data_IF_214854797529
#
_entry.id   IF_214854797529
#
_cell.length_a   1.000
_cell.length_b   1.000
_cell.length_c   1.000
_cell.angle_alpha   90.00
_cell.angle_beta   90.00
_cell.angle_gamma   90.00
#
_symmetry.space_group_name_H-M   'P 1'
#
loop_
_entity.id
_entity.type
_entity.pdbx_description
1 polymer ?
#
# COMPACT_ATOMS: atom_id res chain seq x y z
N UNK A 1 -4.21 -1.68 24.26
CA UNK A 1 -3.39 0.16 24.17
C UNK A 1 -4.29 0.89 25.30
N UNK A 2 -5.38 0.47 25.84
CA UNK A 2 -5.87 1.23 27.42
C UNK A 2 -5.60 0.51 28.40
N UNK A 3 -4.99 1.47 29.73
CA UNK A 3 -4.55 1.06 31.09
C UNK A 3 -6.11 1.04 31.96
N UNK A 4 -6.01 0.50 33.14
CA UNK A 4 -7.23 0.04 33.69
C UNK A 4 -7.77 1.64 34.05
N UNK A 5 -7.01 2.94 33.96
CA UNK A 5 -7.87 4.23 34.20
C UNK A 5 -8.16 4.55 33.01
N UNK A 6 -8.18 4.45 32.05
CA UNK A 6 -8.96 4.70 30.15
C UNK A 6 -8.25 5.72 29.71
N UNK A 7 -6.70 5.62 30.07
CA UNK A 7 -5.46 6.51 29.47
C UNK A 7 -5.12 5.53 28.77
N UNK A 8 -4.03 5.82 27.30
CA UNK A 8 -3.41 5.20 26.83
C UNK A 8 -2.40 5.00 27.42
N UNK A 9 -1.58 3.72 27.63
CA UNK A 9 -0.44 3.74 28.42
C UNK A 9 0.51 4.60 27.29
N UNK A 10 1.48 4.60 27.88
CA UNK A 10 2.50 5.60 27.45
C UNK A 10 3.64 4.77 26.36
N UNK A 11 3.84 3.55 26.81
CA UNK A 11 4.37 2.87 25.86
C UNK A 11 4.06 2.35 24.14
N UNK A 12 2.70 2.89 24.02
CA UNK A 12 1.18 2.79 23.18
C UNK A 12 1.26 3.95 22.26
N UNK A 13 1.38 5.30 23.05
CA UNK A 13 1.46 6.32 22.56
C UNK A 13 1.77 6.51 21.40
N UNK A 14 2.71 6.10 20.87
CA UNK A 14 2.76 6.35 19.47
C UNK A 14 2.29 5.44 18.51
N UNK A 15 2.13 4.02 18.90
CA UNK A 15 1.27 3.19 18.01
C UNK A 15 -0.60 4.16 17.72
N UNK A 16 -0.62 4.89 18.48
CA UNK A 16 -1.89 5.45 18.98
C UNK A 16 -2.04 6.75 17.83
N UNK A 17 -1.09 7.22 17.71
CA UNK A 17 -0.92 8.58 17.15
C UNK A 17 -0.27 8.14 15.40
N UNK A 18 0.14 7.05 15.46
CA UNK A 18 0.49 6.52 14.04
C UNK A 18 -1.17 5.97 13.31
N UNK A 19 -1.88 5.34 14.43
CA UNK A 19 -3.06 5.10 13.77
C UNK A 19 -4.16 6.24 13.73
N UNK A 20 -4.14 7.29 14.58
CA UNK A 20 -4.90 8.16 14.25
C UNK A 20 -4.63 9.35 13.16
N UNK A 21 -3.32 9.33 12.57
CA UNK A 21 -2.89 9.88 11.53
C UNK A 21 -2.92 9.28 10.39
N UNK A 22 -2.74 7.81 10.32
CA UNK A 22 -3.43 7.17 9.20
C UNK A 22 -4.73 7.23 8.63
N UNK A 23 -5.78 7.43 9.59
CA UNK A 23 -7.55 7.35 9.47
C UNK A 23 -7.56 8.90 9.51
N UNK A 24 -6.74 10.10 9.75
CA UNK A 24 -6.95 11.13 8.90
C UNK A 24 -6.43 11.49 7.38
N UNK A 25 -5.22 10.65 7.21
CA UNK A 25 -4.97 10.48 5.79
C UNK A 25 -6.12 9.80 5.05
N UNK A 26 -6.27 8.87 5.54
CA UNK A 26 -7.60 8.19 4.57
C UNK A 26 -8.60 8.81 4.72
N UNK A 27 -9.50 10.24 5.53
CA UNK A 27 -10.30 10.80 4.86
C UNK A 27 -10.70 11.59 3.91
N UNK A 28 -8.86 11.91 3.80
CA UNK A 28 -8.18 12.79 2.26
C UNK A 28 -8.45 11.70 0.91
N UNK A 29 -8.46 10.85 1.07
CA UNK A 29 -8.19 9.22 0.25
C UNK A 29 -9.97 9.60 -0.26
N UNK A 30 -10.65 8.87 0.51
CA UNK A 30 -12.25 8.65 1.11
C UNK A 30 -13.21 10.14 0.31
N UNK A 31 -12.33 11.49 0.43
CA UNK A 31 -13.12 12.61 -0.21
C UNK A 31 -12.87 12.37 -1.36
N UNK A 32 -11.83 12.63 -1.83
CA UNK A 32 -11.03 12.06 -3.30
C UNK A 32 -11.93 11.35 -4.26
N UNK A 33 -11.87 9.98 -3.75
CA UNK A 33 -12.88 9.04 -5.17
C UNK A 33 -14.33 9.41 -4.53
N UNK A 34 -15.04 10.27 -3.63
CA UNK A 34 -16.47 10.83 -3.61
C UNK A 34 -16.93 9.63 -2.63
N UNK A 35 -18.09 10.46 -2.44
CA UNK A 35 -19.10 9.44 -1.71
C UNK A 35 -19.98 8.77 -1.60
N UNK A 36 -20.05 7.40 -1.62
CA UNK A 36 -20.31 6.45 -1.68
C UNK A 36 -21.74 5.43 -0.77
N UNK A 37 -22.30 4.84 -1.18
CA UNK A 37 -23.19 4.16 -0.21
C UNK A 37 -22.77 3.05 0.52
N UNK A 38 -21.49 2.66 -0.17
CA UNK A 38 -20.67 1.12 0.13
C UNK A 38 -19.77 1.73 -0.01
N UNK A 39 -19.02 1.30 0.39
CA UNK A 39 -17.38 0.90 0.33
C UNK A 39 -16.81 -0.20 0.23
N UNK A 40 -16.00 -0.79 -0.80
CA UNK A 40 -15.22 -1.92 -1.32
C UNK A 40 -13.83 -1.92 -0.88
N UNK A 41 -13.11 -1.97 0.17
CA UNK A 41 -11.73 -1.90 0.77
C UNK A 41 -11.12 -3.06 0.83
N UNK A 42 -10.20 -3.69 -0.18
CA UNK A 42 -9.09 -4.70 -0.22
C UNK A 42 -7.58 -4.02 0.54
N UNK A 43 -7.57 -4.75 1.65
CA UNK A 43 -5.71 -4.97 2.34
C UNK A 43 -5.58 -5.74 2.03
N UNK A 44 -4.20 -5.33 1.04
CA UNK A 44 -3.53 -6.85 0.43
C UNK A 44 -1.99 -6.90 1.55
N UNK A 45 -1.90 -7.87 1.54
CA UNK A 45 -0.74 -7.96 2.51
C UNK A 45 -1.01 -7.75 3.97
N UNK A 46 -2.78 -7.80 4.38
CA UNK A 46 -3.14 -7.62 5.30
C UNK A 46 -2.26 -7.96 7.17
N UNK A 47 -1.72 -9.11 7.14
CA UNK A 47 -0.79 -8.94 8.23
C UNK A 47 -2.14 -9.69 9.59
N UNK A 48 -1.54 -8.68 10.54
CA UNK A 48 -2.42 -9.03 11.14
C UNK A 48 -4.02 -7.68 11.47
N UNK A 49 -4.09 -7.43 10.92
CA UNK A 49 -5.25 -6.47 9.62
C UNK A 49 -5.39 -5.48 11.24
N UNK A 50 -4.30 -4.55 11.89
CA UNK A 50 -5.18 -3.77 12.81
C UNK A 50 -5.76 -2.46 12.09
N UNK A 51 -5.25 -2.05 10.96
CA UNK A 51 -5.47 -1.23 10.41
C UNK A 51 -7.17 -1.09 9.63
N UNK A 52 -7.12 -2.23 8.95
CA UNK A 52 -8.31 -2.38 8.29
C UNK A 52 -9.68 -2.85 9.07
N UNK A 53 -9.03 -2.97 10.67
CA UNK A 53 -10.30 -2.96 11.81
C UNK A 53 -10.34 -1.26 12.28
N UNK A 54 -9.44 -0.76 12.42
CA UNK A 54 -9.25 0.86 12.37
C UNK A 54 -10.36 1.34 11.77
N UNK A 55 -10.02 1.29 10.47
CA UNK A 55 -10.83 1.57 9.26
C UNK A 55 -12.49 1.25 9.28
N UNK A 56 -12.33 -0.38 9.79
CA UNK A 56 -13.75 -0.70 9.50
C UNK A 56 -14.78 0.02 10.75
N UNK A 57 -14.03 0.12 11.46
CA UNK A 57 -14.85 1.06 12.57
C UNK A 57 -14.87 2.24 12.28
N UNK A 58 -14.48 3.13 11.75
CA UNK A 58 -14.31 4.52 11.27
C UNK A 58 -15.22 4.78 10.29
N UNK A 59 -15.21 3.85 9.21
CA UNK A 59 -16.23 3.74 8.37
C UNK A 59 -17.43 4.17 8.84
N UNK A 60 -17.91 2.47 9.75
CA UNK A 60 -18.96 2.24 10.13
C UNK A 60 -19.54 2.85 11.41
N UNK A 61 -18.64 2.71 12.19
CA UNK A 61 -19.19 3.49 13.83
C UNK A 61 -19.17 5.24 13.69
N UNK A 62 -18.18 5.89 13.21
CA UNK A 62 -18.19 7.19 12.59
C UNK A 62 -19.28 7.91 11.66
N UNK A 63 -18.31 7.19 10.83
CA UNK A 63 -19.21 7.86 9.55
C UNK A 63 -20.36 7.34 9.01
N UNK A 64 -20.81 6.36 9.71
CA UNK A 64 -21.93 5.65 9.42
C UNK A 64 -22.11 5.34 7.99
N UNK A 65 -21.53 4.66 7.43
CA UNK A 65 -20.75 4.19 5.99
C UNK A 65 -21.00 2.51 6.23
N UNK A 66 -22.03 2.26 4.96
CA UNK A 66 -21.39 0.99 4.85
C UNK A 66 -20.08 0.43 4.28
N UNK A 67 -19.59 -0.45 4.64
CA UNK A 67 -18.00 -0.72 4.34
C UNK A 67 -18.22 -2.56 3.86
N UNK A 68 -17.42 -3.35 2.56
CA UNK A 68 -16.94 -4.41 2.75
C UNK A 68 -15.12 -4.76 2.79
N UNK A 69 -14.99 -5.11 3.59
CA UNK A 69 -13.65 -5.55 3.79
C UNK A 69 -13.19 -6.71 3.75
N UNK A 70 -11.79 -6.92 2.52
CA UNK A 70 -11.54 -7.89 2.43
C UNK A 70 -10.33 -8.20 2.62
N UNK A 71 -9.71 -8.95 3.25
CA UNK A 71 -8.41 -8.90 3.94
C UNK A 71 -7.50 -9.98 3.08
N UNK A 72 -5.98 -10.26 2.30
CA UNK A 72 -5.63 -10.87 1.47
C UNK A 72 -3.76 -11.28 2.32
N UNK A 73 -3.87 -12.55 2.35
CA UNK A 73 -3.00 -12.25 3.08
C UNK A 73 -2.19 -14.23 2.39
N UNK A 74 -0.75 -14.15 2.82
CA UNK A 74 -0.48 -15.46 2.15
C UNK A 74 -0.49 -16.50 3.40
N UNK A 75 -0.66 -15.81 4.54
CA UNK A 75 -0.44 -16.80 6.27
C UNK A 75 -1.60 -17.40 6.43
N UNK A 76 -1.81 -18.59 6.24
CA UNK A 76 -3.18 -19.06 6.79
C UNK A 76 -3.34 -18.88 8.38
N UNK A 77 -2.18 -18.65 9.14
CA UNK A 77 -2.04 -18.50 10.34
C UNK A 77 -2.69 -17.49 10.93
N UNK A 78 -2.23 -16.10 9.77
CA UNK A 78 -2.83 -14.84 9.78
C UNK A 78 -4.44 -14.52 9.39
N UNK A 79 -4.92 -15.09 8.53
CA UNK A 79 -6.30 -15.08 7.90
C UNK A 79 -7.26 -15.49 9.01
N UNK A 80 -6.52 -16.79 9.47
CA UNK A 80 -7.71 -17.88 10.71
C UNK A 80 -7.73 -16.85 11.86
N UNK A 81 -6.43 -15.76 12.32
CA UNK A 81 -6.44 -15.18 13.39
C UNK A 81 -7.62 -13.35 13.33
N UNK A 82 -7.31 -13.31 11.79
CA UNK A 82 -7.87 -12.38 11.89
C UNK A 82 -9.79 -12.04 11.35
N UNK A 83 -9.94 -13.68 10.95
CA UNK A 83 -11.51 -14.31 10.69
C UNK A 83 -11.78 -14.61 12.62
N UNK A 84 -11.04 -14.81 13.46
CA UNK A 84 -11.29 -14.83 14.78
C UNK A 84 -11.63 -13.52 15.28
N UNK A 85 -10.82 -12.48 15.61
CA UNK A 85 -10.77 -11.38 15.79
C UNK A 85 -12.17 -10.35 14.87
N UNK A 86 -12.35 -10.42 13.45
CA UNK A 86 -13.51 -10.28 13.27
C UNK A 86 -14.91 -10.48 14.05
N UNK A 87 -15.24 -12.34 13.40
CA UNK A 87 -16.34 -12.77 14.43
C UNK A 87 -15.99 -12.31 16.30
N UNK A 88 -15.15 -11.92 16.97
CA UNK A 88 -15.64 -11.61 18.47
C UNK A 88 -15.78 -10.08 18.34
N UNK A 89 -15.32 -9.34 17.55
CA UNK A 89 -16.07 -7.83 17.08
C UNK A 89 -17.48 -7.41 16.98
N UNK A 90 -18.10 -8.73 16.03
CA UNK A 90 -19.24 -8.70 15.33
C UNK A 90 -18.94 -7.48 14.18
N UNK A 91 -18.14 -8.07 13.06
CA UNK A 91 -17.50 -7.70 12.34
C UNK A 91 -18.09 -9.02 10.78
N UNK A 92 -19.20 -8.69 10.40
CA UNK A 92 -19.88 -9.93 9.59
C UNK A 92 -19.46 -9.07 8.08
N UNK A 93 -18.68 -7.74 7.70
CA UNK A 93 -18.87 -7.48 6.52
C UNK A 93 -17.31 -6.95 6.64
N UNK A 94 -16.50 -8.54 6.94
CA UNK A 94 -14.89 -8.57 6.81
C UNK A 94 -14.81 -9.58 6.58
N UNK A 95 -14.08 -10.18 5.18
CA UNK A 95 -13.37 -11.39 4.94
C UNK A 95 -12.55 -11.33 4.68
N UNK A 96 -11.64 -12.77 5.09
CA UNK A 96 -10.40 -12.68 4.96
C UNK A 96 -9.80 -13.59 4.02
N UNK A 97 -9.22 -13.75 2.91
CA UNK A 97 -8.62 -15.22 1.98
C UNK A 97 -7.44 -15.44 2.08
N UNK A 98 -6.51 -16.38 1.33
CA UNK A 98 -5.51 -16.57 1.22
C UNK A 98 -5.57 -16.58 -0.52
N UNK A 99 -5.24 -15.71 -1.59
CA UNK A 99 -5.27 -16.21 -3.07
C UNK A 99 -3.62 -15.86 -3.16
N UNK A 100 -3.46 -16.42 -4.36
CA UNK A 100 -2.19 -15.87 -4.87
C UNK A 100 -2.28 -14.26 -5.40
N UNK A 101 -2.00 -13.53 -5.11
CA UNK A 101 -1.81 -11.92 -5.65
C UNK A 101 -1.54 -11.83 -7.25
N UNK A 102 -0.61 -12.85 -7.43
CA UNK A 102 -0.37 -12.62 -8.82
C UNK A 102 -1.04 -12.79 -9.66
N UNK A 103 -2.40 -13.56 -9.82
CA UNK A 103 -3.24 -13.83 -10.55
C UNK A 103 -4.70 -13.52 -9.83
N UNK A 104 -5.19 -13.21 -8.43
CA UNK A 104 -5.86 -12.96 -8.22
C UNK A 104 -6.78 -11.81 -8.63
N UNK A 105 -7.95 -11.39 -9.50
CA UNK A 105 -8.36 -10.25 -9.53
C UNK A 105 -9.69 -10.54 -8.94
N UNK A 106 -10.25 -8.94 -7.98
CA UNK A 106 -11.35 -8.97 -7.10
C UNK A 106 -12.42 -9.19 -7.21
N UNK A 107 -13.74 -9.91 -7.24
CA UNK A 107 -14.98 -9.99 -8.08
C UNK A 107 -15.35 -8.67 -8.57
N UNK A 108 -15.51 -7.61 -7.24
CA UNK A 108 -15.80 -6.65 -8.08
C UNK A 108 -14.51 -5.41 -7.84
N UNK A 109 -14.78 -4.41 -8.53
CA UNK A 109 -14.06 -3.48 -8.10
C UNK A 109 -13.81 -2.87 -6.81
N UNK A 110 -12.16 -2.18 -6.21
CA UNK A 110 -12.64 -1.49 -4.76
C UNK A 110 -12.45 -0.57 -5.00
N UNK A 111 -12.85 0.00 -4.20
CA UNK A 111 -13.03 1.69 -4.09
C UNK A 111 -11.51 2.08 -3.77
N UNK A 112 -10.74 1.08 -2.58
CA UNK A 112 -9.65 1.70 -1.73
C UNK A 112 -8.84 -0.07 -1.92
N UNK A 113 -7.66 0.12 -2.62
CA UNK A 113 -6.45 -1.31 -2.36
C UNK A 113 -5.36 -0.68 -1.01
N UNK A 114 -5.48 -0.65 0.26
CA UNK A 114 -5.01 -0.57 0.74
C UNK A 114 -3.09 -1.89 1.18
N UNK A 115 -2.38 -1.45 1.62
CA UNK A 115 -1.14 -2.15 1.60
C UNK A 115 0.30 -1.65 2.67
N UNK A 116 0.27 -2.06 3.80
CA UNK A 116 0.56 -1.19 4.63
C UNK A 116 1.53 -2.57 5.57
N UNK A 117 3.19 -2.22 5.06
CA UNK A 117 4.39 -3.10 5.80
C UNK A 117 4.26 -4.14 4.60
N UNK A 118 4.05 -4.50 3.57
CA UNK A 118 4.22 -5.61 2.54
C UNK A 118 5.43 -5.17 2.05
N UNK A 119 6.49 -6.42 2.69
CA UNK A 119 7.72 -6.54 2.17
C UNK A 119 8.18 -6.92 0.93
N UNK A 120 8.66 -5.80 0.33
CA UNK A 120 9.79 -5.99 -0.99
C UNK A 120 8.73 -6.02 -2.51
N UNK A 121 8.61 -6.95 -3.02
CA UNK A 121 7.85 -7.17 -4.21
C UNK A 121 6.12 -7.57 -3.43
N UNK A 122 6.24 -7.67 -2.27
CA UNK A 122 4.38 -8.25 -2.13
C UNK A 122 3.88 -6.68 -2.36
N UNK A 123 4.64 -5.63 -2.18
CA UNK A 123 4.04 -4.20 -2.34
C UNK A 123 3.78 -3.82 -3.65
N UNK A 124 4.42 -4.48 -4.70
CA UNK A 124 4.22 -4.50 -6.40
C UNK A 124 2.93 -5.25 -6.81
N UNK A 125 3.07 -6.60 -5.82
CA UNK A 125 1.57 -7.12 -5.83
C UNK A 125 0.75 -6.81 -5.63
N UNK A 126 0.33 -5.60 -4.78
CA UNK A 126 -0.43 -5.53 -4.21
C UNK A 126 -0.72 -3.89 -4.98
N UNK A 127 -0.17 -3.25 -5.64
CA UNK A 127 -0.06 -1.76 -6.56
C UNK A 127 -0.49 -2.69 -7.72
N UNK A 128 0.13 -3.59 -8.16
CA UNK A 128 -0.20 -4.86 -9.22
C UNK A 128 -2.15 -4.53 -9.67
N UNK A 129 -2.25 -5.49 -8.22
CA UNK A 129 -4.02 -5.82 -7.98
C UNK A 129 -5.06 -4.79 -7.67
N UNK A 130 -4.69 -3.42 -7.37
CA UNK A 130 -4.80 -2.66 -7.67
C UNK A 130 -5.25 -1.72 -9.24
N UNK A 131 -4.01 -1.75 -9.65
CA UNK A 131 -3.86 -1.19 -10.73
C UNK A 131 -5.31 -2.52 -11.99
N UNK A 132 -4.71 -3.71 -11.44
CA UNK A 132 -5.51 -4.57 -12.53
C UNK A 132 -6.99 -4.65 -12.17
N UNK A 133 -7.15 -4.27 -10.84
CA UNK A 133 -8.79 -4.09 -10.78
C UNK A 133 -9.42 -2.55 -11.10
N UNK A 134 -8.94 -1.81 -11.26
CA UNK A 134 -8.86 -0.34 -11.48
C UNK A 134 -9.63 -0.05 -10.64
N UNK A 135 -8.92 0.05 -9.60
CA UNK A 135 -9.25 0.44 -8.38
C UNK A 135 -9.46 2.23 -7.93
N UNK A 136 -10.38 2.45 -7.19
CA UNK A 136 -10.54 3.96 -7.33
C UNK A 136 -9.34 4.80 -6.22
N UNK A 137 -8.71 4.14 -5.37
CA UNK A 137 -7.52 4.68 -4.66
C UNK A 137 -6.80 3.37 -4.66
N UNK A 138 -5.90 3.34 -4.58
CA UNK A 138 -4.73 2.51 -4.16
C UNK A 138 -3.60 3.53 -2.91
N UNK A 139 -3.32 2.85 -1.72
CA UNK A 139 -2.51 3.30 -0.76
C UNK A 139 -1.28 2.60 -0.07
N UNK A 140 0.02 3.01 -0.40
CA UNK A 140 1.20 2.07 -0.25
C UNK A 140 2.11 2.32 1.11
N UNK A 141 2.25 1.75 2.01
CA UNK A 141 3.66 2.56 2.68
C UNK A 141 4.57 1.26 2.77
N UNK A 142 5.78 1.32 1.05
CA UNK A 142 7.02 0.39 1.46
C UNK A 142 7.73 0.29 2.53
N UNK A 143 8.01 -0.56 2.79
CA UNK A 143 9.45 -0.85 4.03
C UNK A 143 10.47 -1.32 3.46
N UNK A 144 10.26 -1.96 2.36
CA UNK A 144 11.76 -2.62 2.07
C UNK A 144 11.64 -2.74 0.26
N UNK A 145 13.03 -2.55 -0.46
CA UNK A 145 13.16 -2.16 -1.29
C UNK A 145 14.01 -3.07 -1.58
N UNK A 146 14.46 -4.68 -1.17
CA UNK A 146 15.77 -5.32 -2.08
C UNK A 146 15.86 -5.84 -3.26
N UNK A 147 14.57 -5.85 -4.12
CA UNK A 147 14.37 -6.54 -5.58
C UNK A 147 15.33 -5.29 -6.24
N UNK A 148 15.00 -4.05 -6.17
CA UNK A 148 16.47 -2.96 -7.15
C UNK A 148 17.11 -2.73 -6.63
N UNK A 149 17.11 -2.83 -5.03
CA UNK A 149 18.70 -3.12 -4.73
C UNK A 149 19.96 -3.93 -5.36
N UNK A 150 19.51 -4.81 -5.66
CA UNK A 150 19.97 -6.47 -6.33
C UNK A 150 19.86 -5.98 -7.58
N UNK A 151 19.46 -4.88 -8.55
CA UNK A 151 19.59 -5.13 -9.60
C UNK A 151 20.05 -3.99 -9.91
N UNK A 152 20.11 -2.72 -9.94
CA UNK A 152 20.34 -1.34 -9.93
C UNK A 152 22.05 -1.12 -10.60
N UNK A 153 22.13 -0.56 -11.18
CA UNK A 153 23.92 0.23 -11.48
C UNK A 153 23.72 1.00 -12.46
N UNK A 154 24.56 2.34 -12.13
CA UNK A 154 24.70 3.11 -12.98
C UNK A 154 26.27 3.77 -12.39
N UNK A 155 26.72 3.45 -13.10
CA UNK A 155 28.05 4.00 -13.36
C UNK A 155 28.44 5.37 -12.83
N UNK A 156 27.48 6.69 -13.41
CA UNK A 156 27.70 8.15 -13.10
C UNK A 156 27.89 7.98 -11.13
N UNK A 157 27.22 7.17 -10.49
CA UNK A 157 26.67 7.14 -9.37
C UNK A 157 27.86 6.18 -8.30
N UNK A 158 28.94 5.73 -9.04
CA UNK A 158 29.68 4.47 -8.31
C UNK A 158 30.10 4.81 -7.31
N UNK A 159 30.74 6.72 -7.62
CA UNK A 159 31.54 6.93 -6.06
C UNK A 159 30.25 7.13 -4.84
N UNK A 160 29.15 7.52 -4.85
CA UNK A 160 28.18 7.33 -4.13
C UNK A 160 27.97 5.88 -4.03
N UNK A 161 27.55 4.81 -4.90
CA UNK A 161 27.20 3.61 -4.11
C UNK A 161 27.79 2.89 -4.01
N UNK A 162 29.38 2.71 -3.89
CA UNK A 162 30.63 2.21 -3.74
C UNK A 162 30.03 2.08 -1.91
N UNK A 163 29.37 3.09 -1.42
CA UNK A 163 29.08 3.13 0.18
C UNK A 163 27.84 2.06 0.15
N UNK A 164 27.68 1.11 1.30
CA UNK A 164 26.67 0.48 0.95
C UNK A 164 25.39 0.73 1.52
N UNK A 165 25.35 1.07 2.41
CA UNK A 165 24.13 2.15 3.04
C UNK A 165 23.76 3.39 1.93
N UNK A 166 24.55 3.86 1.55
CA UNK A 166 24.12 5.10 0.43
C UNK A 166 23.44 4.53 -1.05
N UNK A 167 23.86 3.24 -1.07
CA UNK A 167 23.14 2.58 -1.89
C UNK A 167 22.12 1.50 -1.89
N UNK A 168 21.73 1.13 -0.86
CA UNK A 168 20.74 0.82 0.35
C UNK A 168 19.20 1.77 -0.21
N UNK A 169 19.90 3.13 0.47
CA UNK A 169 18.98 3.98 0.56
C UNK A 169 18.45 5.06 -1.05
N UNK A 170 19.77 4.93 -2.22
CA UNK A 170 19.37 5.26 -3.10
C UNK A 170 18.14 4.23 -3.40
N UNK A 171 18.53 3.29 -3.16
CA UNK A 171 17.49 1.82 -3.79
C UNK A 171 16.05 2.18 -3.40
N UNK A 172 16.16 2.56 -2.18
CA UNK A 172 14.37 3.23 -1.84
C UNK A 172 13.78 3.66 -2.40
N UNK A 173 14.56 5.07 -2.75
CA UNK A 173 13.92 6.06 -3.89
C UNK A 173 14.07 5.56 -4.94
N UNK A 174 14.52 5.34 -5.60
CA UNK A 174 14.09 4.59 -7.00
C UNK A 174 13.56 3.56 -7.06
N UNK A 175 13.28 2.87 -6.29
CA UNK A 175 11.66 1.91 -6.10
C UNK A 175 10.64 2.50 -6.51
N UNK A 176 10.35 3.42 -5.25
CA UNK A 176 9.30 4.36 -4.92
C UNK A 176 9.09 5.28 -6.36
N UNK A 177 9.70 5.83 -6.99
CA UNK A 177 9.77 6.61 -7.88
C UNK A 177 9.41 5.99 -8.48
N UNK A 178 10.12 4.57 -9.20
CA UNK A 178 9.53 3.79 -10.29
C UNK A 178 8.16 3.12 -10.39
N UNK A 179 7.60 3.20 -8.89
CA UNK A 179 5.95 2.62 -8.74
C UNK A 179 4.97 3.97 -9.07
N UNK A 180 6.09 5.39 -8.40
CA UNK A 180 5.35 6.03 -9.13
C UNK A 180 4.94 6.22 -10.52
N UNK A 181 6.08 6.55 -10.80
CA UNK A 181 5.88 6.36 -12.69
C UNK A 181 4.90 5.79 -13.01
N UNK A 182 5.60 4.40 -12.87
CA UNK A 182 4.40 3.59 -13.58
C UNK A 182 3.02 3.89 -13.28
N UNK A 183 2.59 3.98 -11.80
CA UNK A 183 0.93 3.91 -11.33
C UNK A 183 0.71 5.06 -12.32
N UNK A 184 1.17 6.52 -12.65
CA UNK A 184 0.89 7.24 -13.12
C UNK A 184 0.95 7.01 -14.92
N UNK A 185 1.72 6.44 -15.43
CA UNK A 185 1.64 6.06 -16.62
C UNK A 185 0.21 5.03 -17.15
N UNK A 186 -0.49 4.86 -15.63
CA UNK A 186 -1.62 3.89 -16.18
C UNK A 186 -2.77 4.73 -15.79
N UNK A 187 -2.95 5.70 -15.22
CA UNK A 187 -3.82 6.79 -15.16
C UNK A 187 -4.20 6.88 -13.61
N UNK A 188 -3.14 6.69 -13.11
CA UNK A 188 -3.78 7.27 -11.45
C UNK A 188 -2.81 8.49 -11.14
N UNK A 189 -3.56 9.52 -10.26
CA UNK A 189 -2.97 10.86 -9.99
C UNK A 189 -2.05 10.47 -8.45
N UNK A 190 -0.75 10.09 -8.70
CA UNK A 190 -0.33 9.74 -7.26
C UNK A 190 0.71 11.08 -6.67
N UNK A 191 0.54 11.00 -5.28
CA UNK A 191 1.37 11.57 -4.69
C UNK A 191 2.16 10.96 -3.28
N UNK A 192 3.41 11.26 -2.91
CA UNK A 192 4.26 10.78 -2.12
C UNK A 192 3.96 11.65 -0.71
N UNK A 193 3.84 11.00 -0.04
CA UNK A 193 3.50 11.72 1.97
C UNK A 193 4.54 11.25 2.47
N UNK A 194 4.77 12.07 3.41
CA UNK A 194 5.35 11.61 4.66
C UNK A 194 4.30 11.14 5.93
N UNK A 195 4.23 9.95 5.94
CA UNK A 195 3.19 8.99 6.98
C UNK A 195 3.90 9.43 8.54
N UNK A 196 4.58 8.96 8.72
CA UNK A 196 5.09 9.36 9.89
C UNK A 196 5.83 9.98 10.20
N UNK A 197 7.20 10.22 11.14
CA UNK A 197 7.91 10.93 11.37
C UNK A 197 9.36 10.33 10.76
N UNK A 198 10.23 10.79 10.46
CA UNK A 198 11.39 10.44 9.80
C UNK A 198 11.94 10.13 11.03
N UNK A 199 11.86 10.28 12.18
CA UNK A 199 12.23 9.99 13.88
C UNK A 199 12.13 8.79 13.77
N UNK A 200 11.07 8.54 13.72
CA UNK A 200 10.21 6.99 14.09
C UNK A 200 10.70 5.56 13.14
N UNK A 201 10.95 6.28 12.45
CA UNK A 201 11.17 5.19 10.76
C UNK A 201 11.68 6.06 9.64
N UNK A 202 12.85 5.65 8.93
CA UNK A 202 13.66 6.37 7.67
C UNK A 202 12.19 5.56 6.58
N UNK A 203 11.83 4.37 7.04
CA UNK A 203 10.98 3.75 5.53
C UNK A 203 8.92 4.50 6.26
N UNK A 204 9.12 6.06 6.40
CA UNK A 204 7.82 6.45 6.13
C UNK A 204 7.37 6.95 5.29
N UNK A 205 7.41 6.90 3.96
CA UNK A 205 6.69 6.94 2.43
C UNK A 205 5.69 6.49 2.64
N UNK A 206 4.69 7.12 2.01
CA UNK A 206 2.95 6.54 1.64
C UNK A 206 3.17 7.40 0.16
N UNK A 207 2.81 6.03 -0.50
CA UNK A 207 2.55 6.20 -1.72
C UNK A 207 1.18 6.39 -1.46
N UNK A 208 0.28 7.20 -2.52
CA UNK A 208 -0.96 7.91 -2.55
C UNK A 208 -1.33 8.01 -4.03
N UNK A 209 -2.32 6.77 -4.61
CA UNK A 209 -2.67 6.69 -6.11
C UNK A 209 -3.87 7.06 -6.07
N UNK A 210 -4.93 7.67 -7.05
CA UNK A 210 -5.97 8.07 -7.64
C UNK A 210 -6.52 7.83 -8.78
N UNK A 211 -7.51 7.30 -9.07
CA UNK A 211 -7.35 6.88 -10.68
C UNK A 211 -8.48 7.99 -11.12
N UNK A 212 -7.96 8.10 -12.36
CA UNK A 212 -8.56 9.80 -12.99
C UNK A 212 -8.63 9.17 -14.41
N UNK A 213 -7.94 7.52 -14.86
CA UNK A 213 -8.39 6.94 -16.08
C UNK A 213 -7.67 7.85 -16.91
N UNK A 214 -7.05 8.90 -16.59
CA UNK A 214 -6.02 9.66 -17.85
C UNK A 214 -4.51 9.20 -17.62
N UNK A 215 -3.94 8.18 -18.42
CA UNK A 215 -3.07 7.88 -19.05
C UNK A 215 -1.82 9.02 -19.06
N UNK A 216 -0.72 9.14 -18.33
CA UNK A 216 0.71 10.03 -18.63
C UNK A 216 1.66 9.21 -19.27
N UNK A 217 1.85 9.89 -20.81
CA UNK A 217 2.66 9.26 -21.79
C UNK A 217 3.99 10.00 -21.43
N UNK A 218 3.84 10.80 -21.01
CA UNK A 218 5.31 11.35 -19.77
C UNK A 218 5.90 10.40 -18.90
N UNK A 219 4.89 10.43 -17.92
CA UNK A 219 5.21 9.18 -16.81
C UNK A 219 5.66 8.19 -17.62
N UNK A 220 4.90 7.55 -18.48
CA UNK A 220 5.15 6.42 -19.51
C UNK A 220 6.78 6.57 -19.91
N UNK A 221 6.88 7.32 -20.53
CA UNK A 221 8.23 7.40 -20.90
C UNK A 221 9.13 7.71 -19.97
N UNK A 222 9.26 8.36 -19.29
CA UNK A 222 10.13 8.09 -17.86
C UNK A 222 10.26 7.46 -17.06
N UNK A 223 9.40 6.78 -16.97
CA UNK A 223 9.53 5.23 -16.40
C UNK A 223 10.46 4.18 -16.89
N UNK A 224 10.37 3.83 -18.49
CA UNK A 224 11.25 3.26 -19.66
C UNK A 224 12.49 3.51 -19.47
N UNK A 225 12.71 5.40 -19.46
CA UNK A 225 13.96 5.42 -19.23
C UNK A 225 14.57 5.30 -18.22
N UNK A 226 14.36 5.59 -17.00
CA UNK A 226 14.67 5.43 -15.66
C UNK A 226 14.92 3.46 -15.75
N UNK A 227 14.65 3.09 -16.18
CA UNK A 227 14.66 1.51 -16.33
C UNK A 227 15.35 1.17 -16.87
N UNK A 228 15.87 1.39 -18.48
CA UNK A 228 17.03 1.45 -19.23
C UNK A 228 18.02 1.50 -18.63
N UNK A 229 18.30 2.93 -17.86
CA UNK A 229 19.46 4.16 -17.67
C UNK A 229 19.85 3.21 -15.96
N UNK A 230 19.04 2.54 -15.31
CA UNK A 230 19.28 1.63 -14.33
C UNK A 230 19.65 0.19 -14.38
N UNK A 231 19.84 0.04 -15.45
CA UNK A 231 19.40 -1.57 -15.98
C UNK A 231 18.66 -2.41 -15.21
N UNK A 232 17.13 -1.85 -14.72
CA UNK A 232 16.64 -2.71 -14.11
C UNK A 232 15.12 -3.66 -14.59
N UNK A 233 14.61 -4.47 -13.94
CA UNK A 233 13.13 -4.56 -14.27
C UNK A 233 12.41 -4.84 -13.26
N UNK A 234 11.75 -3.38 -12.97
CA UNK A 234 10.32 -3.51 -11.81
C UNK A 234 10.00 -4.58 -11.45
N UNK A 235 9.35 -4.75 -9.98
CA UNK A 235 8.20 -6.10 -9.69
C UNK A 235 6.85 -5.21 -10.49
N UNK A 236 6.47 -4.53 -10.16
CA UNK A 236 5.53 -3.60 -10.81
C UNK A 236 5.18 -3.86 -12.08
N UNK A 237 5.94 -3.66 -12.82
CA UNK A 237 5.49 -4.03 -14.01
C UNK A 237 5.76 -5.67 -14.27
N UNK A 238 6.28 -6.67 -14.12
CA UNK A 238 6.15 -7.56 -14.20
C UNK A 238 4.87 -8.39 -13.28
N UNK A 239 4.66 -7.73 -12.52
CA UNK A 239 2.75 -8.44 -11.78
C UNK A 239 2.16 -7.83 -12.78
N UNK A 240 1.78 -6.47 -13.15
CA UNK A 240 0.72 -6.14 -14.24
C UNK A 240 0.76 -6.67 -15.68
N UNK A 241 2.08 -7.14 -16.34
CA UNK A 241 1.82 -7.63 -17.30
C UNK A 241 1.21 -9.54 -17.44
N UNK A 242 1.24 -9.71 -16.02
CA UNK A 242 0.88 -11.36 -16.05
C UNK A 242 -0.93 -11.00 -16.17
N UNK A 243 -1.31 -10.25 -15.92
CA UNK A 243 -3.23 -10.33 -16.44
C UNK A 243 -3.02 -9.83 -17.69
N UNK A 244 -2.17 -10.04 -18.44
CA UNK A 244 -2.32 -9.28 -20.23
C UNK A 244 -2.46 -10.77 -21.26
N UNK A 245 -2.11 -11.82 -20.57
CA UNK A 245 -2.49 -13.14 -21.05
C UNK A 245 -3.36 -13.68 -21.23
#
# INVERSE_FOLDING_TARGET
ILAKNGKIKNDKIRKYNQIDYFVELMQGVLKEIGDRDEYVIFDAACGKSYLSFVMNFYLKEILKKKCHFIGVDYSETVIEASKRMAKNLGYNNMEFIKPDLTEYTPPIRPDLVVSLHACDTATDMALALGIRAKSRAIVSVPCCHKDILKQYSYEPFEAITKHGILKARLADTLTDGLRAAYLESVGYKVSMIEYISPLETPKNIMIRAVYTGKKNEKSKQDFENLKEMLNVKPAIERFCRKGEI
#
